data_IF_802934625341
#
_entry.id   IF_802934625341
#
_cell.length_a   1.000
_cell.length_b   1.000
_cell.length_c   1.000
_cell.angle_alpha   90.00
_cell.angle_beta   90.00
_cell.angle_gamma   90.00
#
_symmetry.space_group_name_H-M   'P 1'
#
loop_
_entity.id
_entity.type
_entity.pdbx_description
1 polymer ?
#
# COMPACT_ATOMS: atom_id res chain seq x y z
N UNK A 1 -4.25 -7.26 24.79
CA UNK A 1 -4.13 -5.56 24.63
C UNK A 1 -3.04 -4.93 23.91
N UNK A 2 -2.30 -5.66 22.88
CA UNK A 2 -1.74 -5.22 22.15
C UNK A 2 -1.76 -5.62 20.21
N UNK A 3 -2.73 -6.10 20.31
CA UNK A 3 -3.14 -6.04 18.95
C UNK A 3 -3.53 -5.30 18.08
N UNK A 4 -4.57 -3.87 18.84
CA UNK A 4 -4.91 -2.55 18.36
C UNK A 4 -3.89 -2.05 16.96
N UNK A 5 -2.74 -1.82 17.19
CA UNK A 5 -1.52 -1.68 15.96
C UNK A 5 -1.36 -2.74 15.30
N UNK A 6 -1.25 -4.02 15.07
CA UNK A 6 -0.98 -5.04 14.40
C UNK A 6 -2.99 -4.79 13.37
N UNK A 7 -3.44 -4.90 13.73
CA UNK A 7 -4.89 -4.36 12.89
C UNK A 7 -5.29 -3.07 12.39
N UNK A 8 -4.45 -1.78 12.60
CA UNK A 8 -4.52 -0.72 12.33
C UNK A 8 -3.01 -1.08 11.03
N UNK A 9 -2.35 -1.57 11.32
CA UNK A 9 -1.44 -1.67 9.73
C UNK A 9 -2.00 -2.86 8.57
N UNK A 10 -2.83 -3.40 9.01
CA UNK A 10 -3.75 -4.68 8.32
C UNK A 10 -4.35 -3.39 7.63
N UNK A 11 -5.26 -2.78 8.00
CA UNK A 11 -6.29 -1.83 7.68
C UNK A 11 -5.80 -0.63 6.63
N UNK A 12 -4.00 -0.40 6.82
CA UNK A 12 -3.81 0.84 6.23
C UNK A 12 -3.20 -0.29 4.80
N UNK A 13 -2.32 -0.87 4.76
CA UNK A 13 -1.92 -2.12 3.79
C UNK A 13 -2.97 -2.61 2.87
N UNK A 14 -4.13 -2.64 3.11
CA UNK A 14 -5.48 -3.30 2.16
C UNK A 14 -5.39 -1.89 1.68
N UNK A 15 -5.89 -0.84 2.30
CA UNK A 15 -6.45 0.50 1.58
C UNK A 15 -5.71 0.97 1.06
N UNK A 16 -4.60 1.05 1.15
CA UNK A 16 -3.32 1.60 0.29
C UNK A 16 -2.94 0.93 -1.10
N UNK A 17 -3.03 -0.51 -0.70
CA UNK A 17 -2.97 -1.67 -1.61
C UNK A 17 -4.29 -1.28 -2.78
N UNK A 18 -4.95 -1.64 -2.41
CA UNK A 18 -6.85 -1.24 -2.95
C UNK A 18 -6.57 -0.07 -3.88
N UNK A 19 -6.10 1.29 -2.76
CA UNK A 19 -5.94 2.79 -4.09
C UNK A 19 -4.92 2.89 -5.29
N UNK A 20 -3.93 1.75 -4.95
CA UNK A 20 -2.64 1.55 -5.79
C UNK A 20 -2.97 0.98 -7.00
N UNK A 21 -3.99 -0.26 -6.72
CA UNK A 21 -4.12 -1.25 -7.67
C UNK A 21 -5.73 -1.16 -8.60
N UNK A 22 -6.84 -0.35 -8.16
CA UNK A 22 -7.90 -0.08 -8.83
C UNK A 22 -7.47 1.10 -8.99
N UNK A 23 -9.06 1.31 -10.13
CA UNK A 23 -9.18 2.61 -11.05
C UNK A 23 -10.23 3.61 -9.69
N UNK A 24 -10.07 4.91 -9.56
CA UNK A 24 -10.63 5.97 -8.51
C UNK A 24 -12.24 5.47 -8.83
N UNK A 25 -12.49 5.29 -10.22
CA UNK A 25 -14.22 5.20 -10.56
C UNK A 25 -14.77 3.71 -9.94
N UNK A 26 -13.35 2.85 -9.77
CA UNK A 26 -14.09 1.52 -9.02
C UNK A 26 -15.53 1.57 -8.04
N UNK A 27 -16.30 0.63 -8.76
CA UNK A 27 -17.65 1.39 -7.91
C UNK A 27 -17.31 0.63 -5.99
N UNK A 28 -16.27 -0.51 -5.94
CA UNK A 28 -15.71 -0.88 -4.86
C UNK A 28 -14.88 0.28 -3.75
N UNK A 29 -14.80 1.22 -4.83
CA UNK A 29 -14.09 2.32 -3.68
C UNK A 29 -15.20 3.28 -3.50
N UNK A 30 -16.27 3.37 -3.88
CA UNK A 30 -17.24 4.70 -3.59
C UNK A 30 -16.87 5.23 -2.57
N UNK A 31 -17.16 4.12 -1.29
CA UNK A 31 -17.29 3.90 0.10
C UNK A 31 -15.87 4.72 0.98
N UNK A 32 -14.84 3.82 0.15
CA UNK A 32 -13.58 4.39 0.46
C UNK A 32 -13.13 6.02 0.50
N UNK A 33 -13.42 6.55 -1.01
CA UNK A 33 -13.21 7.42 -0.96
C UNK A 33 -14.15 8.73 -0.10
N UNK A 34 -15.56 8.27 -0.13
CA UNK A 34 -16.02 9.34 0.86
C UNK A 34 -15.78 9.27 2.23
N UNK A 35 -14.92 7.89 2.60
CA UNK A 35 -14.47 7.84 3.90
C UNK A 35 -13.36 8.16 4.64
N UNK A 36 -12.02 8.82 3.20
CA UNK A 36 -10.87 9.47 2.85
C UNK A 36 -11.81 11.60 3.26
N UNK A 37 -12.62 11.60 2.06
CA UNK A 37 -13.05 12.91 2.27
C UNK A 37 -13.49 13.61 3.41
N UNK A 38 -14.40 12.61 4.47
CA UNK A 38 -14.31 12.96 5.59
C UNK A 38 -13.13 13.01 6.93
N UNK A 39 -12.18 12.86 6.44
CA UNK A 39 -11.30 12.84 7.49
C UNK A 39 -10.90 11.44 7.94
N UNK A 40 -11.50 10.36 7.45
CA UNK A 40 -11.55 8.89 7.85
C UNK A 40 -10.23 8.22 8.38
N UNK A 41 -8.78 8.34 7.49
CA UNK A 41 -7.85 8.10 7.44
C UNK A 41 -7.38 9.23 8.86
N UNK A 42 -7.27 10.14 8.88
CA UNK A 42 -6.54 10.82 9.48
C UNK A 42 -6.99 10.48 11.31
N UNK A 43 -8.37 10.30 11.48
CA UNK A 43 -8.88 9.29 12.44
C UNK A 43 -8.57 8.19 13.26
N UNK A 44 -7.75 7.23 11.82
CA UNK A 44 -7.60 6.16 12.51
C UNK A 44 -5.61 6.44 12.29
N UNK A 45 -5.22 7.38 11.81
CA UNK A 45 -3.83 8.16 11.73
C UNK A 45 -3.18 7.69 13.01
N UNK A 46 -2.72 6.20 13.59
CA UNK A 46 -2.17 5.97 14.54
C UNK A 46 -0.73 6.62 15.17
N UNK A 47 0.31 6.65 13.89
CA UNK A 47 1.16 7.04 13.80
C UNK A 47 1.31 8.72 14.13
N UNK A 48 2.93 8.68 14.69
CA UNK A 48 3.46 10.27 14.69
C UNK A 48 2.89 11.11 13.54
N UNK A 49 2.52 12.33 13.99
CA UNK A 49 2.24 12.91 12.59
C UNK A 49 3.08 14.28 12.98
N UNK A 50 4.30 14.39 12.10
CA UNK A 50 5.02 15.49 11.78
C UNK A 50 4.37 15.99 10.74
N UNK A 51 5.47 17.45 9.94
CA UNK A 51 4.64 18.58 9.40
C UNK A 51 4.14 18.02 8.12
N UNK A 52 4.90 16.87 7.43
CA UNK A 52 5.08 16.30 6.47
C UNK A 52 3.67 15.34 5.94
N UNK A 53 3.33 14.72 7.12
CA UNK A 53 2.40 13.63 7.61
C UNK A 53 0.93 14.45 7.29
N UNK A 54 1.20 15.50 8.24
CA UNK A 54 0.10 16.89 8.54
C UNK A 54 -0.43 16.78 6.99
N UNK A 55 0.37 17.95 6.06
CA UNK A 55 0.70 18.21 4.89
C UNK A 55 -0.73 16.93 3.79
N UNK A 56 0.27 15.53 4.08
CA UNK A 56 0.14 14.67 2.97
C UNK A 56 -1.80 14.01 3.64
N UNK A 57 -1.99 14.05 4.92
CA UNK A 57 -3.24 13.74 5.19
C UNK A 57 -4.53 14.86 4.30
N UNK A 58 -3.87 16.24 4.78
CA UNK A 58 -4.59 17.11 4.10
C UNK A 58 -5.22 16.84 2.88
N UNK A 59 -3.84 16.84 1.99
CA UNK A 59 -3.73 16.78 0.85
C UNK A 59 -4.87 15.77 0.14
N UNK A 60 -4.41 14.78 0.57
CA UNK A 60 -5.32 13.46 0.06
C UNK A 60 -6.68 13.44 0.53
N UNK A 61 -7.08 14.23 1.81
CA UNK A 61 -8.57 14.27 2.33
C UNK A 61 -9.29 15.84 0.78
N UNK A 62 -8.03 16.62 0.73
CA UNK A 62 -8.76 17.44 -0.43
C UNK A 62 -9.18 16.99 -1.74
N UNK A 63 -8.32 15.77 -1.71
CA UNK A 63 -7.97 15.95 -3.69
C UNK A 63 -8.95 14.31 -4.04
N UNK A 64 -9.36 13.17 -2.73
CA UNK A 64 -9.97 12.72 -2.86
C UNK A 64 -11.57 12.61 -3.84
N UNK A 65 -11.42 12.71 -4.52
CA UNK A 65 -12.67 12.59 -5.54
C UNK A 65 -12.42 11.94 -6.78
N UNK A 66 -12.60 11.04 -6.77
CA UNK A 66 -12.23 9.90 -7.81
C UNK A 66 -13.09 9.80 -9.46
N UNK A 67 -13.44 10.87 -9.67
CA UNK A 67 -13.86 11.71 -10.81
C UNK A 67 -12.69 12.63 -11.17
N UNK A 68 -12.02 13.06 -10.80
CA UNK A 68 -11.33 14.10 -10.78
C UNK A 68 -9.69 13.40 -11.21
N UNK A 69 -9.56 12.52 -10.28
CA UNK A 69 -8.74 11.55 -9.89
C UNK A 69 -7.99 10.22 -11.39
N UNK A 70 -9.25 9.88 -12.16
CA UNK A 70 -9.08 9.11 -13.16
C UNK A 70 -7.93 9.26 -14.10
N UNK A 71 -8.05 10.33 -14.84
CA UNK A 71 -7.01 11.13 -15.67
C UNK A 71 -5.62 11.02 -15.05
N UNK A 72 -5.35 11.56 -13.91
CA UNK A 72 -3.80 10.83 -12.70
C UNK A 72 -4.13 9.83 -12.77
N UNK A 73 -4.79 8.94 -12.53
CA UNK A 73 -4.71 7.17 -12.08
C UNK A 73 -3.95 6.82 -13.47
N UNK A 74 -4.26 7.16 -14.78
CA UNK A 74 -4.31 6.82 -16.50
C UNK A 74 -2.99 7.24 -16.37
N UNK A 75 -2.82 8.50 -16.38
CA UNK A 75 -1.44 9.01 -16.72
C UNK A 75 -0.08 7.97 -16.05
N UNK A 76 -0.38 7.76 -14.66
CA UNK A 76 0.60 7.44 -13.83
C UNK A 76 0.77 5.53 -13.84
N UNK A 77 -0.71 5.19 -14.06
CA UNK A 77 -0.20 3.45 -13.92
C UNK A 77 -0.91 2.79 -14.51
N UNK A 78 -1.77 3.51 -16.27
CA UNK A 78 -2.01 2.49 -17.15
C UNK A 78 -0.97 2.01 -18.18
N UNK A 79 -1.76 1.17 -18.68
CA UNK A 79 -0.92 0.12 -19.50
C UNK A 79 0.66 1.35 -20.12
N UNK A 80 0.56 2.28 -20.09
CA UNK A 80 1.18 3.06 -20.83
C UNK A 80 1.69 4.13 -20.34
N UNK A 81 1.58 4.01 -19.45
CA UNK A 81 1.70 4.81 -18.11
C UNK A 81 3.02 5.50 -17.12
N UNK A 82 3.10 6.59 -17.00
CA UNK A 82 4.78 6.98 -16.36
C UNK A 82 5.55 6.06 -15.55
N UNK A 83 4.43 5.16 -14.43
CA UNK A 83 5.23 4.29 -13.77
C UNK A 83 4.93 3.08 -14.14
N UNK A 84 5.76 2.03 -13.98
CA UNK A 84 5.32 0.57 -13.92
C UNK A 84 4.93 0.10 -12.86
N UNK A 85 3.73 -0.88 -13.10
CA UNK A 85 3.07 -1.52 -11.89
C UNK A 85 3.42 -2.97 -11.65
N UNK A 86 4.01 -3.52 -12.67
CA UNK A 86 4.34 -4.87 -12.77
C UNK A 86 5.64 -4.95 -11.53
N UNK A 87 5.16 -6.00 -10.86
CA UNK A 87 7.05 -7.04 -9.69
C UNK A 87 7.89 -6.68 -10.99
N UNK A 88 7.74 -7.37 -12.06
CA UNK A 88 8.88 -7.98 -12.65
C UNK A 88 9.53 -6.95 -13.16
N UNK A 89 8.82 -5.79 -13.44
CA UNK A 89 9.64 -3.93 -13.80
C UNK A 89 10.31 -3.84 -12.71
N UNK A 90 10.48 -4.30 -11.76
CA UNK A 90 11.57 -3.97 -10.41
C UNK A 90 12.42 -5.13 -10.57
N UNK A 91 12.80 -5.83 -10.96
CA UNK A 91 13.59 -6.98 -11.07
C UNK A 91 13.45 -8.15 -10.39
N UNK A 92 12.14 -8.15 -9.46
CA UNK A 92 11.62 -9.52 -8.65
C UNK A 92 10.99 -10.44 -9.35
N UNK A 93 10.98 -11.85 -9.19
CA UNK A 93 10.64 -12.96 -9.76
C UNK A 93 9.23 -13.37 -9.38
N UNK A 94 8.22 -12.62 -10.02
CA UNK A 94 6.64 -12.62 -9.50
C UNK A 94 6.66 -14.25 -9.48
N UNK A 95 7.16 -15.41 -9.83
CA UNK A 95 7.37 -16.44 -9.51
C UNK A 95 7.87 -17.27 -8.25
N UNK A 96 8.49 -16.77 -8.18
CA UNK A 96 8.54 -16.74 -6.68
C UNK A 96 7.63 -15.92 -5.28
N UNK A 97 7.47 -14.96 -5.72
CA UNK A 97 6.32 -14.19 -5.05
C UNK A 97 4.50 -15.18 -4.92
N UNK A 98 4.51 -15.92 -6.18
CA UNK A 98 3.31 -17.39 -6.29
C UNK A 98 3.59 -17.85 -5.48
N UNK A 99 5.16 -18.47 -5.51
CA UNK A 99 5.54 -19.75 -4.51
C UNK A 99 5.51 -19.24 -3.19
N UNK A 100 5.97 -18.41 -2.69
CA UNK A 100 5.37 -17.31 -1.12
C UNK A 100 3.95 -17.46 -0.74
N UNK A 101 3.36 -17.17 -1.78
CA UNK A 101 2.27 -17.21 -1.35
C UNK A 101 1.37 -18.28 -1.13
N UNK A 102 1.79 -19.24 -1.87
CA UNK A 102 0.79 -20.86 -2.17
C UNK A 102 1.21 -21.69 -1.19
N UNK A 103 3.03 -21.34 -0.24
CA UNK A 103 3.34 -21.91 0.50
C UNK A 103 2.66 -21.86 1.99
N UNK A 104 2.02 -20.52 1.95
CA UNK A 104 0.89 -20.21 3.02
C UNK A 104 0.01 -20.49 2.94
N UNK A 105 -0.62 -20.90 1.93
CA UNK A 105 -2.21 -21.35 2.09
C UNK A 105 -2.68 -20.25 1.28
N UNK A 106 -2.20 -19.29 0.58
CA UNK A 106 -3.05 -18.08 0.44
C UNK A 106 -3.42 -18.15 -0.83
N UNK A 107 -4.72 -17.36 -1.20
CA UNK A 107 -5.75 -17.48 -2.10
C UNK A 107 -4.92 -17.43 -3.71
N UNK A 108 -5.36 -17.90 -4.72
CA UNK A 108 -4.23 -17.68 -5.79
C UNK A 108 -5.03 -16.70 -6.45
N UNK A 109 -4.03 -15.68 -6.82
CA UNK A 109 -4.43 -14.40 -7.78
C UNK A 109 -4.67 -14.68 -9.82
N UNK A 110 -5.63 -13.81 -9.82
CA UNK A 110 -5.38 -14.60 -11.55
C UNK A 110 -4.22 -13.45 -12.32
N UNK A 111 -3.99 -12.33 -11.76
CA UNK A 111 -2.90 -11.43 -12.12
C UNK A 111 -1.94 -11.16 -10.69
N UNK A 112 -1.33 -11.71 -10.35
CA UNK A 112 -0.05 -11.56 -9.22
C UNK A 112 1.32 -10.65 -9.64
N UNK A 113 1.17 -10.35 -10.49
CA UNK A 113 1.94 -9.45 -11.30
C UNK A 113 1.62 -7.91 -11.11
N UNK A 114 1.66 -7.42 -9.54
CA UNK A 114 1.56 -5.61 -9.37
C UNK A 114 1.76 -5.37 -8.20
N UNK A 115 2.54 -4.58 -8.18
CA UNK A 115 3.29 -4.02 -7.12
C UNK A 115 2.02 -3.89 -5.56
N UNK A 116 0.89 -3.51 -6.10
CA UNK A 116 -0.12 -3.10 -4.60
C UNK A 116 -0.20 -4.80 -4.30
N UNK A 117 -0.15 -5.58 -5.05
CA UNK A 117 -0.74 -7.31 -4.07
C UNK A 117 0.28 -7.68 -3.26
N UNK A 118 1.45 -6.81 -2.91
CA UNK A 118 2.35 -6.61 -2.12
C UNK A 118 2.04 -6.21 -0.52
N UNK A 119 1.20 -5.32 -0.58
CA UNK A 119 0.60 -4.90 0.15
C UNK A 119 -0.53 -5.71 0.59
N UNK A 120 -1.22 -5.89 -0.05
CA UNK A 120 -2.59 -6.78 0.33
C UNK A 120 -2.07 -8.09 0.64
N UNK A 121 -0.93 -8.21 -0.24
CA UNK A 121 -0.34 -9.86 0.98
C UNK A 121 -0.12 -9.25 2.80
N UNK A 122 0.48 -8.46 2.51
CA UNK A 122 0.41 -7.92 4.14
C UNK A 122 -0.13 -7.92 4.95
N UNK A 123 -1.51 -6.87 4.40
CA UNK A 123 -2.55 -6.96 5.23
C UNK A 123 -3.31 -8.80 5.31
N UNK A 124 -3.05 -9.75 4.03
CA UNK A 124 -3.69 -10.83 4.47
C UNK A 124 -2.78 -11.69 5.58
N UNK A 125 -1.30 -11.43 5.49
CA UNK A 125 -0.86 -12.20 6.50
C UNK A 125 -0.82 -11.51 7.84
N UNK A 126 -1.23 -10.45 8.07
CA UNK A 126 -1.68 -9.82 9.73
C UNK A 126 -3.12 -10.33 9.89
N UNK A 127 -4.02 -10.41 9.25
CA UNK A 127 -5.42 -10.96 8.91
C UNK A 127 -5.52 -12.83 9.39
N UNK A 128 -4.76 -13.62 9.29
CA UNK A 128 -4.63 -14.42 8.87
C UNK A 128 -3.09 -15.64 9.64
N UNK A 129 -2.48 -15.27 9.56
CA UNK A 129 -1.27 -15.92 9.81
C UNK A 129 -0.91 -15.00 11.46
N UNK A 130 -0.58 -16.53 12.04
CA UNK A 130 -0.12 -15.84 13.46
C UNK A 130 1.73 -16.37 13.18
N UNK A 131 2.16 -15.52 12.17
CA UNK A 131 3.83 -15.63 11.85
C UNK A 131 4.00 -14.46 11.56
N UNK A 132 5.45 -14.07 12.52
CA UNK A 132 5.82 -12.90 12.39
C UNK A 132 7.36 -12.75 11.19
N UNK A 133 7.65 -14.38 11.08
CA UNK A 133 8.46 -14.96 9.98
C UNK A 133 8.07 -14.26 8.53
N UNK A 134 6.66 -15.04 8.22
CA UNK A 134 6.15 -14.65 6.68
C UNK A 134 6.56 -13.11 7.11
N UNK A 135 5.56 -12.56 7.77
CA UNK A 135 5.78 -10.85 7.59
C UNK A 135 7.38 -10.37 7.10
N UNK A 136 8.13 -10.79 7.67
CA UNK A 136 9.65 -10.25 8.14
C UNK A 136 10.23 -10.51 6.84
N UNK A 137 9.72 -12.31 6.10
CA UNK A 137 10.56 -12.63 4.89
C UNK A 137 9.42 -11.88 3.76
N UNK A 138 8.61 -11.59 3.83
CA UNK A 138 7.72 -10.44 2.50
C UNK A 138 8.35 -9.12 2.55
N UNK A 139 8.56 -8.55 3.96
CA UNK A 139 9.04 -7.01 4.02
C UNK A 139 10.82 -7.38 3.10
N UNK A 140 11.35 -7.84 3.59
CA UNK A 140 12.64 -8.13 3.36
C UNK A 140 13.37 -8.30 1.95
N UNK A 141 12.42 -9.41 1.86
CA UNK A 141 12.55 -10.06 -0.15
C UNK A 141 12.15 -9.18 -1.26
N UNK A 142 10.75 -8.77 -0.78
CA UNK A 142 9.76 -8.15 -1.64
C UNK A 142 9.24 -7.21 -1.63
N UNK A 143 8.65 -7.03 -0.70
CA UNK A 143 7.90 -5.49 -0.61
C UNK A 143 8.83 -4.27 -0.15
N UNK A 144 9.54 -4.13 0.76
CA UNK A 144 10.36 -3.08 0.80
C UNK A 144 11.30 -2.98 -0.39
N UNK A 145 12.04 -3.53 -0.84
CA UNK A 145 12.75 -3.41 -2.38
C UNK A 145 12.22 -3.06 -3.07
N UNK A 146 10.86 -3.55 -3.64
CA UNK A 146 10.24 -3.08 -4.52
C UNK A 146 9.20 -1.56 -4.31
N UNK A 147 8.59 -1.59 -3.08
CA UNK A 147 8.08 -0.50 -2.70
C UNK A 147 8.33 1.04 -2.70
N UNK A 148 10.06 0.85 -2.01
CA UNK A 148 11.02 1.79 -2.15
C UNK A 148 11.12 2.72 -3.44
N UNK A 149 11.03 1.82 -4.45
CA UNK A 149 11.27 2.32 -5.81
C UNK A 149 9.99 2.57 -6.49
N UNK A 150 8.71 1.75 -6.38
CA UNK A 150 7.79 2.51 -6.86
C UNK A 150 6.70 3.85 -6.22
N UNK A 151 7.34 3.60 -5.28
CA UNK A 151 6.57 5.09 -4.09
C UNK A 151 7.73 6.51 -4.68
N UNK A 152 9.17 5.65 -5.11
CA UNK A 152 9.82 7.53 -5.18
C UNK A 152 9.32 7.54 -6.30
N UNK A 153 9.03 6.85 -7.34
CA UNK A 153 8.62 6.98 -8.76
C UNK A 153 7.41 8.04 -8.36
N UNK A 154 6.04 7.68 -8.05
CA UNK A 154 4.95 8.27 -7.92
C UNK A 154 5.28 9.59 -7.29
N UNK A 155 6.25 9.78 -6.23
CA UNK A 155 6.52 11.18 -5.09
C UNK A 155 7.04 11.83 -6.47
N UNK A 156 7.88 11.30 -7.57
CA UNK A 156 8.67 12.30 -8.22
C UNK A 156 7.51 12.88 -9.64
N UNK A 157 6.55 11.79 -9.81
CA UNK A 157 5.54 12.10 -11.32
C UNK A 157 4.43 12.45 -10.95
N UNK A 158 4.38 12.63 -9.53
CA UNK A 158 2.62 13.34 -9.43
C UNK A 158 3.15 14.83 -8.59
N UNK A 159 2.12 14.92 -8.43
CA UNK A 159 2.38 16.42 -6.80
C UNK A 159 0.87 16.32 -6.06
N UNK A 160 0.08 15.54 -6.63
CA UNK A 160 -1.16 15.49 -5.56
C UNK A 160 -1.69 14.47 -4.84
N UNK A 161 -2.87 14.08 -4.97
CA UNK A 161 -3.35 12.66 -4.55
C UNK A 161 -2.57 11.89 -4.06
N UNK A 162 -1.79 10.98 -5.58
CA UNK A 162 -1.19 10.13 -5.44
C UNK A 162 0.58 9.94 -4.82
N UNK A 163 0.95 11.80 -4.63
CA UNK A 163 2.32 11.55 -4.44
C UNK A 163 1.67 11.75 -2.34
N UNK A 164 0.62 12.32 -2.09
CA UNK A 164 0.40 12.46 -0.76
C UNK A 164 0.02 10.33 -0.41
N UNK A 165 -0.64 9.81 -1.23
CA UNK A 165 -0.69 8.77 -0.61
C UNK A 165 0.51 8.07 -0.49
N UNK A 166 1.80 7.80 -1.62
CA UNK A 166 2.90 7.38 -1.26
C UNK A 166 3.52 7.39 -0.07
N UNK A 167 3.44 8.92 0.20
CA UNK A 167 4.20 9.59 1.39
C UNK A 167 3.60 8.72 2.61
N UNK A 168 2.39 8.66 2.41
CA UNK A 168 1.37 8.02 3.93
C UNK A 168 2.18 6.43 3.89
N UNK A 169 2.07 6.05 2.73
CA UNK A 169 2.35 4.64 2.42
C UNK A 169 4.11 4.52 2.92
N UNK A 170 4.69 5.26 2.75
CA UNK A 170 6.22 4.70 2.90
C UNK A 170 6.07 5.18 4.57
N UNK A 171 5.69 5.85 4.95
CA UNK A 171 5.73 6.27 6.56
C UNK A 171 5.03 4.99 7.14
N UNK A 172 4.12 4.37 6.94
CA UNK A 172 3.30 3.08 7.54
C UNK A 172 3.88 1.55 7.15
N UNK A 173 4.77 1.59 5.96
CA UNK A 173 5.46 0.44 6.04
C UNK A 173 7.14 0.48 6.18
N UNK A 174 7.44 2.14 6.97
CA UNK A 174 8.36 1.70 7.54
C UNK A 174 8.13 1.56 9.30
N UNK A 175 7.02 2.34 9.18
CA UNK A 175 6.83 1.90 11.43
C UNK A 175 6.54 0.39 10.95
N UNK A 176 5.80 -0.34 10.25
CA UNK A 176 5.91 -2.08 10.34
C UNK A 176 7.37 -2.55 10.47
N UNK A 177 7.98 -2.22 9.69
CA UNK A 177 9.61 -2.48 9.49
C UNK A 177 10.27 -2.38 11.00
N UNK A 178 10.07 -1.28 11.42
CA UNK A 178 10.25 -0.84 12.76
C UNK A 178 10.55 -2.06 13.93
N UNK A 179 8.31 -2.22 13.92
CA UNK A 179 7.70 -3.41 14.77
C UNK A 179 8.77 -4.63 14.39
N UNK A 180 8.69 -5.22 13.30
CA UNK A 180 9.31 -6.09 12.89
C UNK A 180 10.45 -6.75 13.32
N UNK A 181 11.29 -5.53 13.54
CA UNK A 181 12.32 -5.61 14.14
C UNK A 181 12.69 -5.44 15.30
N UNK A 182 11.90 -5.37 16.44
CA UNK A 182 11.59 -5.37 17.40
C UNK A 182 11.17 -6.80 17.78
N UNK A 183 10.21 -7.16 17.27
CA UNK A 183 10.02 -8.49 17.78
C UNK A 183 11.10 -10.21 17.32
N UNK A 184 12.30 -9.56 16.68
CA UNK A 184 13.43 -10.51 16.89
C UNK A 184 14.58 -10.43 18.03
N UNK A 185 14.08 -9.76 18.59
CA UNK A 185 14.87 -9.90 19.95
C UNK A 185 13.81 -10.66 21.08
#
# INVERSE_FOLDING_TARGET
>A
MSNTHINDFSLLCRLFGNLFYREPNAPILADTFAWLTQGGLRQQWALNTDSQSELSLTLLEKQANPTELTSSYQALFAENGAIPTAISAYKFSVEDFIAFRNERGMPTLEQADHVALLLLTASWIEDHLDSIQAQQMLFEEYLLPCMNKFLGLVETKDNGFYKALAQLTREALSAMADELDDEEI
#
